data_IF_173734136666
#
_entry.id   IF_173734136666
#
_cell.length_a   1.000
_cell.length_b   1.000
_cell.length_c   1.000
_cell.angle_alpha   90.00
_cell.angle_beta   90.00
_cell.angle_gamma   90.00
#
_symmetry.space_group_name_H-M   'P 1'
#
loop_
_entity.id
_entity.type
_entity.pdbx_description
1 polymer ?
#
# COMPACT_ATOMS: atom_id res chain seq x y z
N UNK A 1 -2.58 11.13 -20.42
CA UNK A 1 -2.09 11.21 -19.11
C UNK A 1 -2.55 11.87 -17.53
N UNK A 2 -3.94 12.55 -17.27
CA UNK A 2 -4.35 12.71 -16.10
C UNK A 2 -5.33 12.12 -15.53
N UNK A 3 -6.23 11.18 -16.72
CA UNK A 3 -6.89 10.22 -16.46
C UNK A 3 -6.68 8.92 -15.39
N UNK A 4 -5.29 8.51 -15.52
CA UNK A 4 -4.81 7.33 -15.01
C UNK A 4 -4.29 7.45 -13.53
N UNK A 5 -4.11 8.69 -12.73
CA UNK A 5 -3.60 8.71 -11.69
C UNK A 5 -5.29 9.04 -11.14
N UNK A 6 -6.53 9.18 -11.39
CA UNK A 6 -7.40 9.38 -10.92
C UNK A 6 -8.17 8.40 -10.00
N UNK A 7 -7.39 6.83 -10.07
CA UNK A 7 -7.57 5.65 -9.43
C UNK A 7 -6.17 4.80 -8.90
N UNK A 8 -5.26 5.91 -8.94
CA UNK A 8 -3.73 5.84 -8.25
C UNK A 8 -3.90 5.70 -6.88
N UNK A 9 -3.26 4.50 -6.39
CA UNK A 9 -3.45 4.09 -4.99
C UNK A 9 -2.42 5.38 -4.14
N UNK A 10 -2.65 6.25 -3.03
CA UNK A 10 -2.12 7.24 -2.76
C UNK A 10 -1.22 7.15 -1.98
N UNK A 11 0.46 7.59 -2.26
CA UNK A 11 1.28 7.80 -2.17
C UNK A 11 1.19 7.42 -0.14
N UNK A 12 0.80 8.01 0.16
CA UNK A 12 0.20 7.98 1.81
C UNK A 12 -0.26 6.84 1.95
N UNK A 13 -0.64 5.74 1.50
CA UNK A 13 -1.40 4.46 1.84
C UNK A 13 -0.09 3.68 1.62
N UNK A 14 0.79 3.64 0.89
CA UNK A 14 2.16 3.63 0.67
C UNK A 14 2.71 3.48 1.81
N UNK A 15 3.06 4.63 2.35
CA UNK A 15 4.15 4.86 3.54
C UNK A 15 3.20 4.35 4.79
N UNK A 16 1.91 4.69 4.64
CA UNK A 16 1.43 3.36 6.00
C UNK A 16 1.51 2.41 6.11
N UNK A 17 1.57 1.88 4.76
CA UNK A 17 2.02 0.41 5.09
C UNK A 17 3.56 0.00 5.20
N UNK A 18 4.38 0.79 4.73
CA UNK A 18 6.23 0.58 5.34
C UNK A 18 5.94 1.20 6.77
N UNK A 19 5.37 1.87 7.34
CA UNK A 19 5.15 2.39 8.69
C UNK A 19 5.13 0.84 9.46
N UNK A 20 3.64 0.47 9.05
CA UNK A 20 3.62 -0.47 9.59
C UNK A 20 4.59 -1.97 9.64
N UNK A 21 5.28 -2.14 8.69
CA UNK A 21 6.27 -2.82 8.68
C UNK A 21 7.32 -2.77 9.32
N UNK A 22 7.80 -1.85 9.81
CA UNK A 22 8.86 -1.29 10.45
C UNK A 22 8.56 -1.13 12.14
N UNK A 23 7.33 -0.81 12.27
CA UNK A 23 6.75 -1.13 13.73
C UNK A 23 6.15 -2.66 14.12
N UNK A 24 6.55 -3.22 13.70
CA UNK A 24 6.56 -4.55 14.14
C UNK A 24 7.39 -5.54 14.84
N UNK A 25 7.32 -6.35 15.76
CA UNK A 25 7.24 -6.49 17.08
C UNK A 25 9.39 -7.40 16.39
N UNK A 26 10.17 -7.57 16.82
CA UNK A 26 11.16 -8.20 16.82
C UNK A 26 11.02 -9.95 16.31
N UNK A 27 10.16 -10.40 16.76
CA UNK A 27 9.82 -11.47 15.87
C UNK A 27 8.71 -11.69 14.86
N UNK A 28 8.56 -10.62 14.60
CA UNK A 28 7.44 -10.98 13.08
C UNK A 28 8.22 -10.07 11.99
N UNK A 29 8.31 -11.05 11.13
CA UNK A 29 8.71 -10.92 9.98
C UNK A 29 7.69 -10.56 8.86
N UNK A 30 8.02 -9.39 8.23
CA UNK A 30 7.06 -9.28 6.91
C UNK A 30 7.70 -9.02 5.78
N UNK A 31 7.12 -10.56 5.18
CA UNK A 31 7.73 -10.84 3.83
C UNK A 31 7.23 -10.03 2.35
N UNK A 32 5.88 -9.58 2.65
CA UNK A 32 5.21 -9.20 1.71
C UNK A 32 4.22 -8.13 1.84
N UNK A 33 3.82 -7.18 1.30
CA UNK A 33 2.86 -6.57 1.02
C UNK A 33 1.91 -6.17 0.08
N UNK A 34 0.56 -6.72 -0.45
CA UNK A 34 0.21 -6.54 -1.56
C UNK A 34 -0.97 -5.17 -1.07
N UNK A 35 -0.77 -4.23 -2.31
CA UNK A 35 -2.00 -3.06 -2.10
C UNK A 35 -2.78 -2.63 -3.34
N UNK A 36 -3.78 -3.18 -3.19
CA UNK A 36 -5.08 -3.21 -4.49
C UNK A 36 -6.07 -2.00 -4.66
N UNK A 37 -6.85 -0.98 -5.58
CA UNK A 37 -7.29 -0.03 -5.37
C UNK A 37 -8.65 -0.71 -5.08
N UNK A 38 -9.45 -0.68 -4.25
CA UNK A 38 -10.73 -1.35 -4.14
C UNK A 38 -11.62 -1.19 -5.17
N UNK A 39 -11.09 -0.09 -6.32
CA UNK A 39 -11.53 0.80 -6.98
C UNK A 39 -11.88 -0.12 -8.56
N UNK A 40 -10.54 -1.11 -8.87
CA UNK A 40 -10.81 -1.73 -9.74
C UNK A 40 -11.82 -2.93 -10.11
N UNK A 41 -12.50 -2.56 -11.00
CA UNK A 41 -13.60 -3.37 -11.31
C UNK A 41 -13.42 -4.53 -12.24
N UNK A 42 -13.52 -5.75 -11.93
CA UNK A 42 -13.18 -6.63 -12.58
C UNK A 42 -13.87 -6.88 -14.05
#
# INVERSE_FOLDING_TARGET
MNEFYKQAIPAQAIAKAVDYAIDQLEDVDVNEIVIRSTREEF
#
